data_IF_482840153009
#
_entry.id   IF_482840153009
#
_cell.length_a   1.000
_cell.length_b   1.000
_cell.length_c   1.000
_cell.angle_alpha   90.00
_cell.angle_beta   90.00
_cell.angle_gamma   90.00
#
_symmetry.space_group_name_H-M   'P 1'
#
loop_
_entity.id
_entity.type
_entity.pdbx_description
1 polymer ?
#
# COMPACT_ATOMS: atom_id res chain seq x y z
N UNK A 1 31.50 -28.07 -36.27
CA UNK A 1 31.59 -26.47 -36.36
C UNK A 1 31.49 -25.87 -34.87
N UNK A 2 32.61 -25.22 -34.27
CA UNK A 2 32.58 -24.82 -33.13
C UNK A 2 31.49 -23.14 -33.36
N UNK A 3 31.02 -23.87 -31.90
CA UNK A 3 29.70 -22.44 -32.09
C UNK A 3 30.22 -21.49 -30.93
N UNK A 4 31.63 -21.21 -31.11
CA UNK A 4 32.02 -20.05 -29.95
C UNK A 4 31.04 -18.87 -29.58
N UNK A 5 31.06 -17.59 -30.75
CA UNK A 5 29.86 -17.06 -30.45
C UNK A 5 28.50 -16.90 -30.20
N UNK A 6 27.96 -18.26 -30.55
CA UNK A 6 26.57 -18.78 -29.84
C UNK A 6 26.54 -19.05 -28.23
N UNK A 7 27.63 -20.08 -28.26
CA UNK A 7 27.79 -20.12 -26.56
C UNK A 7 28.37 -18.66 -25.36
N UNK A 8 28.77 -18.05 -26.11
CA UNK A 8 29.32 -16.66 -25.69
C UNK A 8 28.40 -15.98 -25.46
N UNK A 9 27.69 -15.54 -26.27
CA UNK A 9 26.29 -15.10 -26.63
C UNK A 9 25.35 -15.11 -25.52
N UNK A 10 25.12 -16.76 -24.90
CA UNK A 10 24.16 -17.22 -24.02
C UNK A 10 24.65 -16.59 -22.40
N UNK A 11 25.71 -16.86 -22.15
CA UNK A 11 27.02 -16.25 -21.21
C UNK A 11 27.33 -14.59 -20.78
N UNK A 12 27.52 -14.40 -21.94
CA UNK A 12 27.36 -12.74 -21.66
C UNK A 12 26.33 -11.64 -21.53
N UNK A 13 24.97 -12.16 -21.72
CA UNK A 13 23.63 -12.13 -21.87
C UNK A 13 23.73 -10.39 -22.50
N UNK A 14 23.41 -9.51 -21.83
CA UNK A 14 23.33 -7.75 -21.90
C UNK A 14 24.95 -7.18 -21.86
N UNK A 15 25.62 -8.08 -21.17
CA UNK A 15 27.16 -6.82 -20.93
C UNK A 15 27.82 -6.86 -22.16
N UNK A 16 28.93 -5.88 -21.59
CA UNK A 16 29.77 -5.61 -23.06
C UNK A 16 30.95 -6.22 -22.62
N UNK A 17 31.81 -6.72 -23.24
CA UNK A 17 32.76 -7.67 -22.88
C UNK A 17 34.01 -7.35 -23.73
N UNK A 18 34.65 -6.74 -23.51
CA UNK A 18 36.58 -7.02 -23.96
C UNK A 18 37.01 -7.93 -23.80
N UNK A 19 37.87 -8.44 -25.11
CA UNK A 19 38.65 -9.32 -25.00
C UNK A 19 40.02 -9.13 -25.61
N UNK A 20 41.15 -9.33 -25.11
CA UNK A 20 42.47 -8.62 -25.47
C UNK A 20 42.86 -10.49 -25.75
N UNK A 21 43.47 -10.81 -26.98
CA UNK A 21 44.28 -11.86 -27.29
C UNK A 21 45.64 -11.55 -27.64
N UNK A 22 46.74 -12.11 -26.88
CA UNK A 22 48.19 -11.76 -27.17
C UNK A 22 48.91 -13.29 -27.63
N UNK A 23 49.19 -13.22 -28.87
CA UNK A 23 50.05 -14.72 -29.22
C UNK A 23 51.62 -14.59 -28.91
N UNK A 24 51.92 -15.82 -28.26
CA UNK A 24 53.33 -15.86 -27.91
C UNK A 24 54.40 -17.22 -28.26
N UNK A 25 54.34 -17.16 -29.70
CA UNK A 25 54.49 -18.54 -30.05
C UNK A 25 53.55 -19.27 -30.30
N UNK A 26 53.68 -20.63 -30.00
CA UNK A 26 52.55 -22.04 -29.72
C UNK A 26 51.13 -21.48 -28.76
N UNK A 27 51.24 -20.38 -27.84
CA UNK A 27 50.63 -20.36 -26.85
C UNK A 27 50.01 -18.67 -27.12
N UNK A 28 48.76 -18.70 -26.79
CA UNK A 28 47.81 -17.49 -26.64
C UNK A 28 47.41 -17.44 -24.82
N UNK A 29 47.32 -15.61 -24.89
CA UNK A 29 46.71 -15.48 -23.60
C UNK A 29 45.73 -14.49 -24.15
N UNK A 30 44.53 -15.12 -23.68
CA UNK A 30 43.37 -14.52 -23.42
C UNK A 30 42.69 -13.72 -22.26
N UNK A 31 42.58 -12.19 -22.45
CA UNK A 31 42.21 -11.17 -21.34
C UNK A 31 40.76 -11.38 -21.44
N UNK A 32 39.88 -11.29 -20.74
CA UNK A 32 39.00 -11.08 -20.63
C UNK A 32 38.21 -9.62 -19.80
N UNK A 33 37.67 -8.75 -19.98
CA UNK A 33 37.46 -7.84 -19.36
C UNK A 33 35.75 -7.40 -19.23
N UNK A 34 34.26 -7.84 -18.31
CA UNK A 34 33.18 -7.36 -18.57
C UNK A 34 33.47 -6.14 -17.70
N UNK A 35 32.53 -5.23 -19.01
CA UNK A 35 32.03 -3.79 -18.55
C UNK A 35 30.48 -3.98 -18.64
N UNK A 36 30.19 -3.21 -17.02
CA UNK A 36 28.77 -2.81 -16.73
C UNK A 36 28.34 -1.78 -17.14
N UNK A 37 27.05 -1.08 -17.83
CA UNK A 37 26.62 -0.18 -17.72
C UNK A 37 26.36 0.75 -16.43
N UNK A 38 26.18 -0.17 -15.35
CA UNK A 38 26.20 0.30 -13.67
C UNK A 38 26.51 1.20 -13.63
N UNK A 39 26.06 2.01 -12.46
CA UNK A 39 27.07 3.23 -11.56
C UNK A 39 28.36 2.85 -10.83
N UNK A 40 27.85 1.72 -10.90
CA UNK A 40 28.66 0.90 -9.42
C UNK A 40 30.11 0.58 -10.10
N UNK A 41 31.15 2.02 -8.70
CA UNK A 41 32.77 1.89 -8.69
C UNK A 41 33.14 0.36 -8.53
N UNK A 42 32.30 -0.52 -8.08
CA UNK A 42 33.44 -2.15 -7.76
C UNK A 42 32.42 -2.58 -8.84
N UNK A 43 32.12 -2.56 -9.68
CA UNK A 43 31.57 -3.08 -11.09
C UNK A 43 32.64 -3.08 -11.79
N UNK A 44 32.82 -1.61 -12.10
CA UNK A 44 34.35 -0.78 -12.45
C UNK A 44 35.59 -1.26 -12.24
N UNK A 45 36.22 -2.01 -11.04
CA UNK A 45 37.20 -2.72 -10.47
C UNK A 45 37.18 -4.21 -11.20
N UNK A 46 36.62 -4.28 -11.72
CA UNK A 46 36.25 -6.39 -11.67
C UNK A 46 37.86 -6.33 -12.27
N UNK A 47 38.54 -7.33 -11.46
CA UNK A 47 39.71 -7.95 -12.28
C UNK A 47 39.46 -8.86 -13.56
N UNK A 48 40.43 -8.18 -14.66
CA UNK A 48 40.26 -9.29 -15.79
C UNK A 48 40.57 -10.33 -15.32
N UNK A 49 39.39 -11.50 -16.19
CA UNK A 49 40.01 -12.95 -16.60
C UNK A 49 40.89 -13.11 -17.50
N UNK A 50 42.10 -14.06 -17.10
CA UNK A 50 43.62 -13.99 -18.18
C UNK A 50 43.25 -16.00 -17.87
N UNK A 51 43.47 -16.26 -19.67
CA UNK A 51 43.70 -17.56 -19.83
C UNK A 51 44.99 -17.68 -20.45
N UNK A 52 45.74 -18.78 -20.51
CA UNK A 52 46.61 -19.02 -21.50
C UNK A 52 46.46 -20.27 -21.76
N UNK A 53 47.03 -20.80 -22.75
CA UNK A 53 47.39 -22.46 -23.39
C UNK A 53 47.15 -22.13 -25.17
N UNK A 54 47.47 -23.82 -25.82
CA UNK A 54 47.35 -23.63 -27.11
C UNK A 54 46.24 -23.02 -27.68
N UNK A 55 46.36 -22.79 -29.04
CA UNK A 55 44.85 -22.72 -29.48
C UNK A 55 43.47 -24.00 -29.35
N UNK A 56 44.21 -24.71 -29.09
CA UNK A 56 43.23 -26.60 -29.30
C UNK A 56 42.70 -26.22 -27.93
N UNK A 57 43.62 -25.66 -26.80
CA UNK A 57 42.65 -26.05 -24.98
C UNK A 57 42.31 -25.31 -25.10
N UNK A 58 42.34 -23.45 -25.30
CA UNK A 58 41.66 -22.79 -25.27
C UNK A 58 39.99 -22.88 -26.56
N UNK A 59 40.58 -23.63 -27.71
CA UNK A 59 38.86 -23.54 -28.43
C UNK A 59 38.06 -24.91 -27.91
N UNK A 60 38.58 -25.80 -26.69
CA UNK A 60 38.08 -26.88 -26.39
C UNK A 60 37.58 -26.23 -24.67
N UNK A 61 38.17 -25.57 -24.09
CA UNK A 61 38.14 -25.20 -22.56
C UNK A 61 37.19 -24.40 -22.56
N UNK A 62 37.47 -22.92 -23.41
CA UNK A 62 37.79 -21.55 -23.04
C UNK A 62 36.13 -21.36 -22.30
N UNK A 63 35.26 -21.55 -23.30
CA UNK A 63 33.52 -21.37 -22.90
C UNK A 63 33.56 -21.98 -21.43
N UNK A 64 33.81 -23.28 -21.39
CA UNK A 64 34.15 -23.75 -20.09
C UNK A 64 34.49 -22.96 -18.97
N UNK A 65 35.52 -22.56 -19.15
CA UNK A 65 36.37 -21.78 -18.01
C UNK A 65 35.48 -20.59 -18.05
N UNK A 66 35.38 -19.90 -19.03
CA UNK A 66 34.69 -18.26 -18.77
C UNK A 66 33.21 -18.22 -18.38
N UNK A 67 32.50 -19.47 -18.47
CA UNK A 67 31.15 -19.15 -18.12
C UNK A 67 30.71 -19.07 -17.16
N UNK A 68 31.50 -19.89 -15.65
CA UNK A 68 31.30 -19.74 -14.46
C UNK A 68 31.64 -17.96 -13.82
N UNK A 69 32.88 -17.71 -14.23
CA UNK A 69 32.99 -16.38 -13.43
C UNK A 69 32.53 -15.49 -14.22
N UNK A 70 32.40 -15.50 -16.03
CA UNK A 70 31.14 -14.38 -16.26
C UNK A 70 29.84 -13.98 -16.20
N UNK A 71 29.88 -15.67 -15.49
CA UNK A 71 27.91 -15.73 -15.12
C UNK A 71 27.70 -14.99 -13.82
N UNK A 72 28.41 -15.50 -13.29
CA UNK A 72 28.56 -14.58 -11.73
C UNK A 72 29.13 -13.18 -11.72
N UNK A 73 29.43 -12.89 -12.77
CA UNK A 73 30.41 -10.85 -12.80
C UNK A 73 29.26 -10.44 -13.39
N UNK A 74 28.16 -11.30 -14.55
CA UNK A 74 27.19 -10.68 -15.59
C UNK A 74 25.97 -10.87 -14.48
N UNK A 75 25.66 -11.61 -13.84
CA UNK A 75 24.71 -11.79 -13.25
C UNK A 75 24.37 -10.60 -11.33
N UNK A 76 25.68 -10.43 -11.18
CA UNK A 76 26.24 -9.16 -10.18
C UNK A 76 26.00 -8.13 -10.73
N UNK A 77 25.97 -7.66 -11.97
CA UNK A 77 26.15 -6.91 -12.34
C UNK A 77 24.50 -6.68 -12.91
N UNK A 78 23.35 -7.40 -13.42
CA UNK A 78 22.17 -7.36 -13.59
C UNK A 78 21.25 -7.29 -12.61
N UNK A 79 21.85 -7.37 -11.38
CA UNK A 79 21.24 -7.68 -10.17
C UNK A 79 21.20 -6.37 -9.72
N UNK A 80 22.02 -6.07 -9.44
CA UNK A 80 22.47 -4.43 -9.11
C UNK A 80 21.80 -3.34 -10.10
N UNK A 81 21.58 -2.98 -11.39
CA UNK A 81 20.81 -2.75 -12.21
C UNK A 81 19.31 -2.87 -11.91
N UNK A 82 19.01 -4.06 -11.50
CA UNK A 82 17.49 -3.91 -11.16
C UNK A 82 17.38 -3.35 -9.93
N UNK A 83 18.23 -3.82 -8.66
CA UNK A 83 18.29 -3.08 -7.24
C UNK A 83 18.13 -1.30 -7.56
N UNK A 84 19.12 -0.94 -8.31
CA UNK A 84 18.63 0.46 -8.45
C UNK A 84 17.54 1.13 -9.29
N UNK A 85 17.13 0.34 -10.38
CA UNK A 85 15.78 0.45 -10.95
C UNK A 85 14.65 0.26 -9.90
N UNK A 86 14.71 -0.75 -8.96
CA UNK A 86 13.79 -0.93 -8.13
C UNK A 86 13.55 0.04 -6.98
N UNK A 87 15.09 0.56 -6.40
CA UNK A 87 14.93 2.19 -5.62
C UNK A 87 15.00 2.98 -6.22
N UNK A 88 14.97 3.24 -7.15
CA UNK A 88 14.42 4.55 -8.11
C UNK A 88 13.07 4.17 -8.30
N UNK A 89 12.35 3.27 -8.43
CA UNK A 89 10.98 3.15 -8.52
C UNK A 89 10.49 2.83 -7.02
N UNK A 90 11.15 2.72 -6.15
CA UNK A 90 10.42 2.70 -4.99
C UNK A 90 10.83 3.75 -3.87
N UNK A 91 11.30 4.90 -4.55
CA UNK A 91 11.78 6.22 -4.58
C UNK A 91 10.56 6.78 -5.11
N UNK A 92 10.24 7.22 -5.98
CA UNK A 92 9.31 7.63 -7.19
C UNK A 92 7.93 6.91 -6.29
N UNK A 93 7.81 5.91 -5.92
CA UNK A 93 6.71 5.51 -5.25
C UNK A 93 6.61 5.82 -3.51
N UNK A 94 7.78 6.28 -3.34
CA UNK A 94 7.43 6.85 -2.12
C UNK A 94 7.12 8.30 -1.92
N UNK A 95 7.63 9.10 -2.83
CA UNK A 95 7.36 10.32 -3.24
C UNK A 95 5.90 10.72 -3.28
N UNK A 96 5.20 9.45 -4.52
CA UNK A 96 3.61 9.34 -4.27
C UNK A 96 3.31 8.86 -3.35
N UNK A 97 3.83 8.05 -2.48
CA UNK A 97 2.74 7.43 -1.21
C UNK A 97 2.93 8.83 -0.26
N UNK A 98 3.93 9.03 -0.53
CA UNK A 98 3.90 10.70 0.33
C UNK A 98 2.79 11.93 0.92
N UNK A 99 3.30 11.94 -0.83
CA UNK A 99 2.07 12.59 -1.80
C UNK A 99 0.60 12.17 -1.39
N UNK A 100 0.40 11.10 -1.70
CA UNK A 100 -0.86 10.56 -1.13
C UNK A 100 -1.14 10.71 0.07
N UNK A 101 -0.29 10.26 1.44
CA UNK A 101 -0.43 10.37 2.46
C UNK A 101 -0.82 11.62 3.42
N UNK A 102 0.00 12.86 2.62
CA UNK A 102 -0.11 14.09 3.08
C UNK A 102 -1.83 14.72 2.40
N UNK A 103 -2.07 14.04 1.88
CA UNK A 103 -3.21 14.52 1.46
C UNK A 103 -4.61 13.72 1.82
N UNK A 104 -4.45 12.57 2.36
CA UNK A 104 -5.05 11.49 3.10
C UNK A 104 -5.32 12.27 4.48
N UNK A 105 -3.99 12.88 5.16
CA UNK A 105 -3.31 13.31 6.35
C UNK A 105 -3.97 14.43 6.49
N UNK A 106 -4.46 15.47 5.61
CA UNK A 106 -4.98 16.66 5.53
C UNK A 106 -6.69 16.67 5.71
N UNK A 107 -6.96 15.78 4.99
CA UNK A 107 -8.54 15.15 4.84
C UNK A 107 -8.98 15.01 5.95
N UNK A 108 -8.32 13.81 7.07
CA UNK A 108 -8.23 13.65 8.06
C UNK A 108 -8.35 14.60 9.48
N UNK A 109 -7.65 15.32 9.17
CA UNK A 109 -7.26 16.36 9.98
C UNK A 109 -8.01 17.41 10.00
N UNK A 110 -9.01 17.82 8.85
CA UNK A 110 -9.59 18.80 8.34
C UNK A 110 -11.27 18.65 8.85
N UNK A 111 -11.48 17.28 9.12
CA UNK A 111 -12.67 16.22 9.48
C UNK A 111 -12.68 15.85 11.08
N UNK A 112 -11.24 15.91 11.44
CA UNK A 112 -11.47 15.78 12.98
C UNK A 112 -11.56 16.96 13.76
N UNK A 113 -11.32 18.03 13.02
CA UNK A 113 -11.27 19.36 13.53
C UNK A 113 -13.15 19.51 13.18
N UNK A 114 -13.59 19.78 12.63
CA UNK A 114 -14.87 19.79 12.30
C UNK A 114 -16.00 19.29 13.03
N UNK A 115 -15.42 17.79 13.52
CA UNK A 115 -15.84 17.02 14.71
C UNK A 115 -15.87 17.31 15.85
N UNK A 116 -15.00 17.69 16.32
CA UNK A 116 -14.57 18.26 17.38
C UNK A 116 -15.41 19.75 17.94
N UNK A 117 -15.58 20.67 16.53
CA UNK A 117 -16.36 21.61 16.69
C UNK A 117 -17.89 21.92 17.06
N UNK A 118 -18.04 20.81 15.96
CA UNK A 118 -19.51 19.77 16.23
C UNK A 118 -20.27 19.27 17.77
N UNK A 119 -19.09 18.89 18.71
CA UNK A 119 -19.11 17.74 19.59
C UNK A 119 -19.18 18.97 20.77
N UNK A 120 -18.03 19.98 20.28
CA UNK A 120 -18.30 21.06 21.28
C UNK A 120 -19.13 22.01 21.72
N UNK A 121 -19.96 22.58 20.09
CA UNK A 121 -21.04 23.67 20.36
C UNK A 121 -22.31 22.16 20.80
N UNK A 122 -22.22 20.91 20.96
CA UNK A 122 -23.57 19.87 21.13
C UNK A 122 -23.38 20.55 22.90
N UNK A 123 -22.09 20.16 23.18
CA UNK A 123 -22.11 20.59 24.64
C UNK A 123 -22.22 21.81 25.31
N UNK A 124 -21.64 22.75 24.28
CA UNK A 124 -22.52 23.96 24.83
C UNK A 124 -23.92 24.35 25.28
N UNK A 125 -25.26 23.79 23.91
CA UNK A 125 -25.88 23.06 23.86
C UNK A 125 -26.63 22.89 24.97
N UNK A 126 -26.14 21.64 25.38
CA UNK A 126 -26.71 20.71 26.39
C UNK A 126 -26.38 21.42 27.62
N UNK A 127 -25.84 22.34 28.02
CA UNK A 127 -25.23 23.66 28.98
C UNK A 127 -26.51 24.58 28.87
N UNK A 128 -26.54 25.49 27.90
CA UNK A 128 -27.82 26.40 27.29
C UNK A 128 -28.80 25.39 27.87
N UNK A 129 -29.36 24.15 28.33
CA UNK A 129 -30.60 23.74 28.35
C UNK A 129 -31.57 23.27 27.12
N UNK A 130 -30.58 23.39 25.30
CA UNK A 130 -31.27 23.29 24.48
C UNK A 130 -30.87 22.35 23.42
N UNK A 131 -31.36 20.56 24.54
CA UNK A 131 -31.16 19.71 24.28
C UNK A 131 -31.05 18.94 22.94
N UNK A 132 -32.43 19.47 22.39
CA UNK A 132 -33.37 18.92 20.92
C UNK A 132 -31.73 19.28 20.13
N UNK A 133 -31.42 20.66 20.15
CA UNK A 133 -30.92 21.04 19.57
C UNK A 133 -29.07 20.56 19.27
N UNK A 134 -28.80 20.46 20.60
CA UNK A 134 -27.97 19.20 20.97
C UNK A 134 -27.59 18.25 20.07
N UNK A 135 -28.38 17.71 19.14
CA UNK A 135 -29.11 16.15 19.20
C UNK A 135 -28.67 16.16 17.89
N UNK A 136 -29.49 17.22 17.18
CA UNK A 136 -29.04 17.35 15.49
C UNK A 136 -27.56 17.88 15.46
N UNK A 137 -26.91 18.59 16.48
CA UNK A 137 -25.45 18.57 16.04
C UNK A 137 -24.74 17.39 16.35
N UNK A 138 -25.32 16.55 17.57
CA UNK A 138 -24.53 15.20 17.59
C UNK A 138 -24.75 14.45 15.98
N UNK A 139 -25.95 14.54 15.56
CA UNK A 139 -26.29 13.49 14.49
C UNK A 139 -25.31 13.96 13.42
N UNK A 140 -25.52 15.03 12.99
CA UNK A 140 -24.49 15.86 12.17
C UNK A 140 -22.97 15.61 12.42
N UNK A 141 -22.40 15.30 13.67
CA UNK A 141 -20.91 14.96 14.46
C UNK A 141 -20.81 13.37 13.66
N UNK A 142 -22.03 12.79 13.79
CA UNK A 142 -22.02 11.10 13.78
C UNK A 142 -22.06 10.79 12.15
N UNK A 143 -22.71 11.72 11.60
CA UNK A 143 -22.62 11.23 9.52
C UNK A 143 -21.31 12.11 9.31
N UNK A 144 -20.63 12.64 9.89
CA UNK A 144 -19.13 13.19 9.11
C UNK A 144 -18.19 11.61 9.89
N UNK A 145 -18.38 10.73 11.27
CA UNK A 145 -17.67 10.17 11.59
C UNK A 145 -18.35 9.14 12.41
N UNK A 146 -18.86 8.06 12.43
CA UNK A 146 -19.55 6.65 12.76
C UNK A 146 -18.84 6.41 13.92
N UNK A 147 -18.61 7.06 15.16
CA UNK A 147 -18.23 6.96 16.22
C UNK A 147 -19.02 6.34 17.11
N UNK A 148 -18.80 5.41 18.33
CA UNK A 148 -19.57 5.03 19.11
C UNK A 148 -20.15 5.81 20.11
N UNK A 149 -19.25 6.57 20.47
CA UNK A 149 -19.80 7.44 21.66
C UNK A 149 -20.12 8.30 21.53
N UNK A 150 -20.09 8.98 19.98
CA UNK A 150 -21.43 9.61 19.42
C UNK A 150 -23.20 8.66 19.29
N UNK A 151 -22.58 7.80 19.12
CA UNK A 151 -24.04 7.16 19.09
C UNK A 151 -24.77 6.66 20.75
N UNK A 152 -23.87 6.30 21.75
CA UNK A 152 -23.94 6.43 23.05
C UNK A 152 -24.72 7.88 23.22
N UNK A 153 -23.89 8.75 23.20
CA UNK A 153 -24.69 10.30 23.91
C UNK A 153 -25.80 10.99 22.71
N UNK A 154 -26.18 10.22 21.76
CA UNK A 154 -27.41 10.49 21.11
C UNK A 154 -28.47 9.73 21.89
N UNK A 155 -27.95 8.49 22.04
CA UNK A 155 -29.30 7.54 22.54
C UNK A 155 -29.07 8.01 23.93
N UNK A 156 -28.39 8.73 24.71
CA UNK A 156 -28.55 9.59 26.03
C UNK A 156 -29.46 10.30 26.06
N UNK A 157 -29.19 11.16 25.25
CA UNK A 157 -30.13 12.20 25.29
C UNK A 157 -31.31 12.31 24.58
N UNK A 158 -31.65 11.33 23.54
CA UNK A 158 -33.24 10.76 22.93
C UNK A 158 -33.62 10.23 24.66
N UNK A 159 -33.02 9.83 25.38
CA UNK A 159 -33.40 8.76 26.53
C UNK A 159 -34.07 9.92 27.71
N UNK A 160 -33.22 11.13 27.71
CA UNK A 160 -33.55 12.25 28.44
C UNK A 160 -34.76 12.79 28.18
N UNK A 161 -34.99 13.55 26.66
CA UNK A 161 -35.92 14.21 26.36
C UNK A 161 -37.02 13.55 26.32
N UNK A 162 -37.26 11.91 25.69
CA UNK A 162 -38.31 11.65 25.86
C UNK A 162 -39.18 10.93 27.66
N UNK A 163 -37.88 11.10 28.48
CA UNK A 163 -38.27 11.08 29.77
C UNK A 163 -39.01 12.19 30.14
N UNK A 164 -38.04 13.46 30.13
CA UNK A 164 -38.75 14.78 29.96
C UNK A 164 -40.16 14.84 29.28
N UNK A 165 -40.58 14.56 27.95
CA UNK A 165 -41.54 14.77 27.86
C UNK A 165 -42.73 13.71 28.89
N UNK A 166 -42.24 12.78 29.36
CA UNK A 166 -43.31 11.78 29.52
C UNK A 166 -43.33 12.42 31.53
N UNK A 167 -42.67 13.12 31.58
CA UNK A 167 -43.20 14.27 32.74
C UNK A 167 -44.58 15.36 32.08
N UNK A 168 -44.68 15.33 31.22
CA UNK A 168 -45.51 16.19 31.18
C UNK A 168 -46.86 15.45 30.15
N UNK A 169 -46.98 14.43 30.88
CA UNK A 169 -48.59 13.84 29.96
C UNK A 169 -49.67 14.82 31.41
N UNK A 170 -49.72 15.77 31.20
CA UNK A 170 -51.28 15.98 31.67
C UNK A 170 -52.27 15.02 32.09
N UNK A 171 -52.71 14.71 33.32
CA UNK A 171 -53.83 13.57 33.51
C UNK A 171 -54.63 14.68 32.45
N UNK A 172 -55.24 13.34 31.40
CA UNK A 172 -56.28 13.14 30.51
C UNK A 172 -57.52 13.26 31.83
N UNK A 173 -58.20 14.58 31.54
CA UNK A 173 -59.29 14.35 32.07
C UNK A 173 -60.69 13.15 31.80
N UNK A 174 -60.99 12.09 32.56
CA UNK A 174 -61.77 11.28 32.58
C UNK A 174 -62.97 11.86 32.21
N UNK A 175 -63.23 11.63 30.78
CA UNK A 175 -64.60 12.87 30.39
C UNK A 175 -64.85 12.20 28.83
N UNK A 176 -65.45 11.18 28.84
CA UNK A 176 -66.17 10.29 28.19
C UNK A 176 -65.59 9.51 26.67
N UNK A 177 -65.85 8.36 26.94
CA UNK A 177 -66.91 7.45 26.24
C UNK A 177 -66.16 7.35 24.61
N UNK A 178 -65.16 5.75 24.55
CA UNK A 178 -66.37 4.67 24.38
C UNK A 178 -67.07 4.81 22.79
N UNK A 179 -66.31 4.09 21.64
CA UNK A 179 -66.38 3.58 20.29
C UNK A 179 -65.15 3.91 19.57
N UNK A 180 -64.98 2.76 18.94
CA UNK A 180 -65.29 1.79 18.73
C UNK A 180 -64.59 0.28 18.53
N UNK A 181 -64.79 -0.67 19.45
CA UNK A 181 -64.38 -2.09 19.69
C UNK A 181 -63.92 -2.83 17.99
N UNK A 182 -63.30 -3.38 17.87
CA UNK A 182 -63.07 -3.68 16.06
C UNK A 182 -63.91 -4.94 16.11
N UNK A 183 -64.63 -5.12 15.29
CA UNK A 183 -65.66 -5.78 14.74
C UNK A 183 -64.79 -6.95 14.19
N UNK A 184 -64.13 -8.39 14.17
CA UNK A 184 -64.12 -8.83 13.56
C UNK A 184 -63.73 -10.31 14.37
N UNK A 185 -64.50 -11.28 14.74
CA UNK A 185 -64.20 -12.92 14.53
C UNK A 185 -63.50 -13.43 15.84
N UNK A 186 -64.07 -14.39 16.94
CA UNK A 186 -64.00 -15.54 16.38
C UNK A 186 -64.55 -16.16 17.61
N UNK A 187 -65.98 -16.96 17.46
CA UNK A 187 -66.01 -18.36 17.71
C UNK A 187 -67.02 -18.98 17.10
N UNK A 188 -66.83 -20.39 16.27
CA UNK A 188 -67.80 -20.93 15.79
C UNK A 188 -68.57 -21.98 16.43
N UNK A 189 -68.98 -23.22 16.50
CA UNK A 189 -69.46 -24.60 16.35
C UNK A 189 -71.49 -24.30 16.37
N UNK A 190 -71.47 -24.99 15.74
CA UNK A 190 -72.48 -26.70 15.35
C UNK A 190 -73.75 -26.86 16.19
N UNK A 191 -74.73 -26.85 15.16
CA UNK A 191 -75.31 -27.92 14.94
C UNK A 191 -76.89 -27.85 13.92
#
# INVERSE_FOLDING_TARGET
MSNFFTQLKSVIGQAELQINIKSKGEELTVMINPKSTASDPALQNIQPLILSGTPEELDEGFIKGVSEPLGRVTGLMTNIEEFEKSASKADEESKVKKAAEEKLKKQQEAESKKINDLIKKAEDLISGKKESQALDIFRQALAIKNDEKLKKRIADLEAKLSQGSLLFMEPISEGERSQYQEESSDHGEEE
#
